data_IF_764362502998
#
_entry.id   IF_764362502998
#
_cell.length_a   1.000
_cell.length_b   1.000
_cell.length_c   1.000
_cell.angle_alpha   90.00
_cell.angle_beta   90.00
_cell.angle_gamma   90.00
#
_symmetry.space_group_name_H-M   'P 1'
#
loop_
_entity.id
_entity.type
_entity.pdbx_description
1 polymer ?
#
# COMPACT_ATOMS: atom_id res chain seq x y z
N UNK A 1 -47.92 -18.25 -1.67
CA UNK A 1 -47.69 -16.87 -2.09
C UNK A 1 -47.18 -15.75 -1.32
N UNK A 2 -46.39 -16.34 0.26
CA UNK A 2 -46.54 -14.88 1.02
C UNK A 2 -44.48 -14.82 0.85
N UNK A 3 -44.33 -15.53 0.49
CA UNK A 3 -42.44 -15.49 0.87
C UNK A 3 -41.83 -14.67 -0.16
N UNK A 4 -42.46 -14.16 -1.79
CA UNK A 4 -41.51 -13.14 -2.60
C UNK A 4 -41.50 -11.57 -1.94
N UNK A 5 -42.47 -11.86 -0.95
CA UNK A 5 -42.68 -10.03 -0.55
C UNK A 5 -41.60 -9.78 0.77
N UNK A 6 -41.17 -10.61 1.66
CA UNK A 6 -40.38 -10.46 2.65
C UNK A 6 -39.10 -10.98 2.08
N UNK A 7 -38.73 -11.47 0.83
CA UNK A 7 -37.42 -11.38 0.19
C UNK A 7 -36.92 -10.38 -0.24
N UNK A 8 -37.76 -9.81 -0.87
CA UNK A 8 -37.75 -8.09 -1.42
C UNK A 8 -37.49 -7.31 -0.28
N UNK A 9 -38.05 -6.87 0.48
CA UNK A 9 -37.93 -6.09 2.14
C UNK A 9 -36.96 -6.36 2.33
N UNK A 10 -36.04 -7.73 2.61
CA UNK A 10 -34.61 -7.72 3.24
C UNK A 10 -33.51 -7.53 2.16
N UNK A 11 -33.92 -7.81 0.84
CA UNK A 11 -33.07 -6.87 -0.10
C UNK A 11 -32.90 -5.59 -0.11
N UNK A 12 -34.05 -5.00 0.13
CA UNK A 12 -34.33 -3.30 0.81
C UNK A 12 -33.30 -2.30 1.36
N UNK A 13 -33.67 -3.96 2.53
CA UNK A 13 -32.92 -3.07 3.92
C UNK A 13 -31.64 -3.58 4.35
N UNK A 14 -30.60 -4.17 3.51
CA UNK A 14 -29.27 -4.47 3.06
C UNK A 14 -29.15 -3.66 2.12
N UNK A 15 -29.70 -2.94 1.24
CA UNK A 15 -29.11 -1.87 0.35
C UNK A 15 -29.28 -0.55 1.24
N UNK A 16 -30.22 0.09 1.69
CA UNK A 16 -29.77 1.11 2.91
C UNK A 16 -29.61 1.43 3.84
N UNK A 17 -28.86 0.26 4.01
CA UNK A 17 -27.58 0.20 5.27
C UNK A 17 -25.81 0.15 5.01
N UNK A 18 -26.24 0.50 3.37
CA UNK A 18 -24.75 0.46 2.69
C UNK A 18 -24.23 2.06 2.23
N UNK A 19 -24.23 2.60 3.59
CA UNK A 19 -23.31 4.16 3.38
C UNK A 19 -23.26 4.97 4.60
N UNK A 20 -22.32 4.00 5.64
CA UNK A 20 -21.83 5.08 6.67
C UNK A 20 -21.10 6.00 5.98
N UNK A 21 -21.43 7.40 5.94
CA UNK A 21 -20.64 8.50 5.36
C UNK A 21 -20.49 8.94 7.06
N UNK A 22 -19.61 8.47 7.53
CA UNK A 22 -18.70 8.77 8.20
C UNK A 22 -18.15 9.52 7.90
N UNK A 23 -18.13 10.97 8.12
CA UNK A 23 -17.23 12.01 7.77
C UNK A 23 -16.33 11.79 9.21
N UNK A 24 -15.33 10.98 8.58
CA UNK A 24 -13.74 10.97 9.34
C UNK A 24 -13.11 12.21 9.60
N UNK A 25 -13.81 13.08 10.71
CA UNK A 25 -12.71 14.55 10.77
C UNK A 25 -11.45 14.23 10.93
N UNK A 26 -10.93 14.12 9.87
CA UNK A 26 -9.05 14.53 10.10
C UNK A 26 -8.83 15.22 11.16
N UNK A 27 -7.38 14.93 12.08
CA UNK A 27 -7.00 15.72 13.09
C UNK A 27 -7.01 17.31 13.20
N UNK A 28 -7.48 17.89 13.58
CA UNK A 28 -7.74 19.46 13.99
C UNK A 28 -5.92 19.94 14.73
N UNK A 29 -5.50 20.28 13.56
CA UNK A 29 -4.06 21.81 14.27
C UNK A 29 -3.34 21.19 12.57
N UNK A 30 -1.71 21.77 13.06
CA UNK A 30 -0.25 21.48 12.48
C UNK A 30 -0.84 20.43 12.59
N UNK A 31 -0.48 19.68 11.44
CA UNK A 31 0.11 17.78 11.43
C UNK A 31 1.41 17.92 10.92
N UNK A 32 2.50 17.54 11.65
CA UNK A 32 3.48 17.11 11.20
C UNK A 32 3.94 15.90 10.79
N UNK A 33 3.65 15.83 9.67
CA UNK A 33 4.07 13.98 8.70
C UNK A 33 5.11 13.80 9.28
N UNK A 34 5.32 13.36 9.87
CA UNK A 34 7.19 12.30 10.23
C UNK A 34 7.37 11.29 9.36
N UNK A 35 6.45 10.98 8.14
CA UNK A 35 6.48 10.06 7.44
C UNK A 35 5.57 10.25 6.29
N UNK A 36 6.49 9.77 5.55
CA UNK A 36 5.73 10.06 3.93
C UNK A 36 6.34 8.83 3.04
N UNK A 37 4.88 7.66 2.37
CA UNK A 37 5.05 6.69 1.42
C UNK A 37 4.70 7.14 0.06
N UNK A 38 5.42 6.65 -0.90
CA UNK A 38 5.23 7.15 -2.38
C UNK A 38 6.11 6.23 -3.03
N UNK A 39 5.67 6.42 -4.75
CA UNK A 39 6.49 5.52 -5.48
C UNK A 39 6.36 3.78 -5.50
N UNK A 40 4.68 3.71 -4.84
CA UNK A 40 4.21 2.48 -4.79
C UNK A 40 4.22 1.21 -6.31
N UNK A 41 4.96 0.37 -6.26
CA UNK A 41 4.81 -0.81 -7.61
C UNK A 41 4.28 -2.15 -6.98
N UNK A 42 3.84 -2.50 -7.85
CA UNK A 42 2.18 -3.74 -7.82
C UNK A 42 3.36 -5.02 -7.99
N UNK A 43 3.38 -6.12 -7.42
CA UNK A 43 3.92 -7.72 -8.30
C UNK A 43 3.01 -7.81 -8.81
N UNK A 44 3.39 -8.58 -10.28
CA UNK A 44 2.39 -9.11 -11.12
C UNK A 44 1.44 -9.98 -10.84
N UNK A 45 2.05 -11.09 -9.79
CA UNK A 45 0.50 -11.55 -8.92
C UNK A 45 -0.42 -10.56 -8.15
N UNK A 46 0.20 -9.36 -8.15
CA UNK A 46 -0.88 -8.84 -7.63
C UNK A 46 -0.97 -9.25 -5.70
N UNK A 47 -0.05 -9.81 -4.87
CA UNK A 47 0.02 -10.32 -3.84
C UNK A 47 1.02 -9.38 -3.28
N UNK A 48 1.87 -8.83 -3.98
CA UNK A 48 2.51 -7.90 -3.21
C UNK A 48 2.93 -6.26 -3.51
N UNK A 49 3.46 -5.54 -2.86
CA UNK A 49 3.44 -3.63 -3.44
C UNK A 49 4.66 -3.55 -2.64
N UNK A 50 5.37 -3.42 -3.42
CA UNK A 50 6.46 -2.45 -2.84
C UNK A 50 6.33 -0.89 -2.87
N UNK A 51 7.11 0.00 -2.30
CA UNK A 51 6.98 1.04 -2.07
C UNK A 51 8.06 2.01 -1.41
N UNK A 52 8.36 3.23 -1.54
CA UNK A 52 9.51 3.90 -0.61
C UNK A 52 8.81 4.78 0.41
N UNK A 53 9.68 4.56 1.30
CA UNK A 53 9.17 5.09 3.01
C UNK A 53 10.12 6.27 3.00
N UNK A 54 9.76 7.06 3.35
CA UNK A 54 10.90 8.12 4.41
C UNK A 54 10.37 8.70 5.28
N UNK A 55 11.14 8.85 6.34
CA UNK A 55 11.14 8.69 7.97
C UNK A 55 12.20 9.97 8.37
N UNK A 56 11.68 10.35 9.23
CA UNK A 56 12.91 11.90 10.31
C UNK A 56 14.04 10.72 10.24
N UNK A 57 13.74 9.35 10.68
CA UNK A 57 14.70 8.76 11.16
C UNK A 57 15.08 7.50 9.98
N UNK A 58 16.29 8.18 9.51
CA UNK A 58 17.21 7.57 8.44
C UNK A 58 17.41 6.27 7.90
N UNK A 59 17.43 5.63 9.11
CA UNK A 59 17.35 4.33 9.01
C UNK A 59 16.34 3.20 8.92
N UNK A 60 14.68 4.05 8.99
CA UNK A 60 13.50 3.70 8.75
C UNK A 60 13.17 3.91 7.71
N UNK A 61 14.31 4.70 6.58
CA UNK A 61 14.13 5.20 4.85
C UNK A 61 14.28 4.07 4.11
N UNK A 62 13.45 3.73 3.13
CA UNK A 62 14.28 3.41 2.34
C UNK A 62 13.12 2.28 1.13
N UNK A 63 13.27 1.37 0.75
CA UNK A 63 12.46 0.29 0.29
C UNK A 63 11.96 -0.69 1.07
N UNK A 64 10.38 -0.53 1.22
CA UNK A 64 9.94 -1.45 2.01
C UNK A 64 8.86 -2.37 1.08
N UNK A 65 8.44 -3.75 1.13
CA UNK A 65 7.33 -3.85 1.26
C UNK A 65 6.55 -4.65 1.69
N UNK A 66 5.21 -4.95 1.22
CA UNK A 66 3.82 -5.30 2.17
C UNK A 66 3.06 -6.33 1.63
N UNK A 67 2.51 -7.10 2.05
CA UNK A 67 1.00 -7.89 1.29
C UNK A 67 0.23 -6.86 0.58
N UNK A 68 -0.68 -6.89 0.14
CA UNK A 68 -2.09 -6.05 -0.76
C UNK A 68 -3.04 -5.81 0.64
N UNK A 69 -2.94 -6.26 1.69
CA UNK A 69 -4.03 -6.22 2.83
C UNK A 69 -3.28 -5.08 4.36
N UNK A 70 -1.90 -4.71 3.47
CA UNK A 70 -0.84 -4.12 4.24
C UNK A 70 -0.42 -4.82 5.51
N UNK A 71 -0.85 -6.05 5.19
CA UNK A 71 0.10 -6.65 6.75
C UNK A 71 1.48 -7.05 6.10
N UNK A 72 2.22 -7.43 6.94
CA UNK A 72 3.81 -7.96 6.56
C UNK A 72 4.56 -7.15 5.79
N UNK A 73 5.05 -6.03 6.78
CA UNK A 73 5.23 -4.68 5.98
C UNK A 73 6.36 -4.57 6.38
N UNK A 74 7.63 -4.82 5.82
CA UNK A 74 8.99 -4.73 6.06
C UNK A 74 10.41 -3.89 5.06
N UNK A 75 11.26 -3.55 5.81
CA UNK A 75 11.97 -2.82 5.16
C UNK A 75 13.15 -3.38 4.73
N UNK A 76 13.11 -3.99 2.85
CA UNK A 76 14.57 -4.56 2.61
C UNK A 76 15.28 -4.13 1.99
N UNK A 77 15.89 -2.55 1.69
CA UNK A 77 16.40 -2.24 1.48
C UNK A 77 16.63 -0.54 2.30
N UNK A 78 17.86 -0.18 2.97
CA UNK A 78 17.53 0.72 3.99
C UNK A 78 18.64 2.23 3.19
N UNK A 79 17.81 3.35 3.05
CA UNK A 79 18.61 4.55 2.33
C UNK A 79 17.69 4.97 1.59
N UNK A 80 18.37 6.14 0.63
CA UNK A 80 18.11 6.99 -0.40
C UNK A 80 17.84 6.30 -1.88
N UNK A 81 16.67 5.07 -2.18
CA UNK A 81 16.27 4.67 -3.35
C UNK A 81 14.83 5.07 -3.71
N UNK A 82 14.60 4.78 -5.40
CA UNK A 82 13.23 5.45 -5.56
C UNK A 82 13.18 4.64 -6.92
N UNK A 83 11.65 4.91 -7.58
CA UNK A 83 11.10 4.09 -9.08
C UNK A 83 11.97 2.44 -8.40
N UNK A 84 10.47 2.20 -7.49
CA UNK A 84 10.65 0.48 -7.61
C UNK A 84 9.83 -0.50 -8.68
N UNK A 85 9.74 -1.09 -9.20
CA UNK A 85 9.30 -1.98 -9.84
C UNK A 85 9.45 -3.43 -9.79
N UNK A 86 8.32 -4.32 -9.97
CA UNK A 86 8.93 -5.81 -9.79
C UNK A 86 9.36 -6.61 -11.39
N UNK A 87 9.93 -7.38 -10.99
CA UNK A 87 10.36 -8.73 -12.33
C UNK A 87 8.99 -9.32 -12.43
N UNK A 88 9.04 -10.00 -13.68
CA UNK A 88 8.16 -10.31 -14.74
C UNK A 88 7.35 -11.46 -13.40
N UNK A 89 8.15 -12.63 -12.37
CA UNK A 89 7.98 -13.71 -12.11
C UNK A 89 8.08 -13.17 -10.40
N UNK A 90 7.57 -11.32 -10.06
CA UNK A 90 7.52 -11.31 -8.53
C UNK A 90 8.79 -12.15 -7.55
N UNK A 91 10.24 -12.14 -8.14
CA UNK A 91 11.27 -13.01 -7.44
C UNK A 91 12.59 -11.61 -7.20
N UNK A 92 12.25 -10.58 -7.74
CA UNK A 92 12.97 -9.05 -7.81
C UNK A 92 12.32 -8.31 -7.60
N UNK A 93 13.18 -7.01 -7.24
CA UNK A 93 12.70 -5.38 -7.36
C UNK A 93 13.80 -5.38 -8.06
N UNK A 94 13.74 -4.38 -9.25
CA UNK A 94 14.61 -3.14 -9.42
C UNK A 94 14.18 -1.87 -8.68
N UNK A 95 15.00 -1.10 -8.84
CA UNK A 95 15.39 0.35 -8.12
C UNK A 95 15.91 1.25 -8.40
N UNK A 96 16.32 2.87 -8.49
CA UNK A 96 17.15 3.52 -8.58
C UNK A 96 17.88 3.92 -6.93
N UNK A 97 18.88 3.83 -7.16
CA UNK A 97 19.71 4.60 -5.98
C UNK A 97 20.05 5.89 -6.15
N UNK A 98 19.67 6.93 -5.26
CA UNK A 98 20.06 8.10 -5.39
C UNK A 98 22.14 8.28 -5.87
N UNK A 99 22.08 9.17 -6.50
CA UNK A 99 23.45 9.15 -6.88
C UNK A 99 23.89 8.35 -7.31
N UNK A 100 23.30 7.79 -8.12
CA UNK A 100 24.57 6.71 -8.97
C UNK A 100 23.45 6.27 -10.35
N UNK A 101 24.24 6.49 -11.14
CA UNK A 101 23.32 5.73 -12.60
C UNK A 101 24.03 4.63 -13.20
N UNK A 102 23.54 3.68 -11.78
CA UNK A 102 22.86 2.28 -12.61
C UNK A 102 21.97 1.74 -11.83
N UNK A 103 20.92 0.92 -12.90
CA UNK A 103 19.77 -0.11 -11.80
C UNK A 103 20.24 -0.73 -11.10
N UNK A 104 19.77 -0.92 -9.68
CA UNK A 104 20.03 -2.07 -8.61
C UNK A 104 18.99 -3.29 -8.46
N UNK A 105 19.37 -4.30 -8.27
CA UNK A 105 18.35 -5.53 -8.21
C UNK A 105 18.67 -5.85 -6.96
N UNK A 106 17.20 -5.74 -6.02
CA UNK A 106 17.05 -6.93 -5.25
C UNK A 106 16.37 -8.44 -5.41
N UNK A 107 16.83 -9.19 -4.43
CA UNK A 107 15.82 -10.65 -4.61
C UNK A 107 15.23 -10.05 -3.14
N UNK A 108 13.74 -10.85 -3.46
CA UNK A 108 12.86 -10.63 -2.24
C UNK A 108 12.91 -12.29 -1.69
N UNK A 109 13.81 -12.79 -0.64
CA UNK A 109 13.86 -13.98 0.02
C UNK A 109 12.57 -13.93 1.43
#
# INVERSE_FOLDING_TARGET
>A
MKTKSHILVLFLIVIISSCNNEEVSGPSGNVEYTQIDFDAAWSKSGKMIAFIHNDLEAELSGLYIMDTSGNNKRQIVQGNVNSPDWSVNDTAIIFDEEGLCPLSIQRTE
#
